data_IF_958824641831
#
_entry.id   IF_958824641831
#
_cell.length_a   1.000
_cell.length_b   1.000
_cell.length_c   1.000
_cell.angle_alpha   90.00
_cell.angle_beta   90.00
_cell.angle_gamma   90.00
#
_symmetry.space_group_name_H-M   'P 1'
#
loop_
_entity.id
_entity.type
_entity.pdbx_description
1 polymer ?
#
# COMPACT_ATOMS: atom_id res chain seq x y z
N UNK A 1 -31.35 23.20 -12.04
CA UNK A 1 -30.76 21.87 -12.07
C UNK A 1 -30.13 20.97 -12.00
N UNK A 2 -28.46 21.48 -11.75
CA UNK A 2 -27.24 21.28 -11.06
C UNK A 2 -27.07 20.44 -10.16
N UNK A 3 -28.03 21.34 -9.15
CA UNK A 3 -27.80 20.76 -7.75
C UNK A 3 -28.25 19.20 -7.59
N UNK A 4 -29.58 19.02 -8.54
CA UNK A 4 -30.30 18.15 -8.49
C UNK A 4 -29.45 16.70 -9.17
N UNK A 5 -28.67 17.62 -10.39
CA UNK A 5 -28.07 16.47 -11.02
C UNK A 5 -26.62 15.87 -10.16
N UNK A 6 -25.83 16.73 -9.57
CA UNK A 6 -25.22 16.35 -8.68
C UNK A 6 -25.28 15.29 -7.30
N UNK A 7 -27.04 15.61 -7.05
CA UNK A 7 -27.17 15.10 -5.33
C UNK A 7 -27.41 13.53 -6.67
N UNK A 8 -27.95 12.85 -7.93
CA UNK A 8 -27.78 11.63 -8.11
C UNK A 8 -26.49 11.12 -8.85
N UNK A 9 -26.17 11.65 -9.04
CA UNK A 9 -24.66 11.16 -10.03
C UNK A 9 -23.02 11.77 -9.13
N UNK A 10 -23.52 12.23 -7.87
CA UNK A 10 -22.60 11.88 -6.77
C UNK A 10 -21.29 13.09 -7.81
N UNK A 11 -20.20 13.32 -6.31
CA UNK A 11 -19.48 14.58 -6.70
C UNK A 11 -18.25 13.95 -7.93
N UNK A 12 -17.45 14.15 -8.79
CA UNK A 12 -16.17 14.36 -9.09
C UNK A 12 -16.09 13.10 -8.49
N UNK A 13 -15.15 13.41 -7.20
CA UNK A 13 -14.49 12.37 -6.26
C UNK A 13 -15.44 11.72 -5.79
N UNK A 14 -16.24 11.24 -5.53
CA UNK A 14 -17.45 9.91 -5.23
C UNK A 14 -17.30 9.36 -6.21
N UNK A 15 -17.26 9.89 -7.38
CA UNK A 15 -17.22 8.65 -9.01
C UNK A 15 -15.70 8.56 -8.67
N UNK A 16 -14.64 9.16 -8.23
CA UNK A 16 -13.67 8.45 -8.72
C UNK A 16 -13.16 7.21 -7.67
N UNK A 17 -13.70 7.59 -6.15
CA UNK A 17 -13.43 6.59 -5.37
C UNK A 17 -14.21 5.14 -5.35
N UNK A 18 -15.19 5.38 -6.39
CA UNK A 18 -16.14 4.68 -6.45
C UNK A 18 -15.72 3.24 -7.51
N UNK A 19 -14.49 3.91 -8.46
CA UNK A 19 -13.92 3.48 -9.29
C UNK A 19 -12.94 2.75 -8.88
N UNK A 20 -12.35 3.15 -7.29
CA UNK A 20 -11.26 2.53 -7.35
C UNK A 20 -11.55 1.20 -5.94
N UNK A 21 -13.26 1.04 -5.55
CA UNK A 21 -13.42 0.20 -4.87
C UNK A 21 -13.20 -1.41 -5.21
N UNK A 22 -13.38 -1.43 -6.40
CA UNK A 22 -13.11 -2.82 -6.50
C UNK A 22 -11.66 -3.58 -6.56
N UNK A 23 -10.79 -2.53 -6.81
CA UNK A 23 -9.12 -2.77 -6.25
C UNK A 23 -9.24 -2.97 -5.02
N UNK A 24 -9.85 -2.04 -4.28
CA UNK A 24 -9.93 -2.75 -2.71
C UNK A 24 -10.40 -3.87 -2.04
N UNK A 25 -11.91 -4.13 -2.62
CA UNK A 25 -12.14 -5.71 -2.07
C UNK A 25 -10.82 -7.05 -2.72
N UNK A 26 -10.48 -6.78 -4.43
CA UNK A 26 -9.95 -7.53 -4.85
C UNK A 26 -8.50 -7.68 -3.68
N UNK A 27 -8.13 -6.69 -3.34
CA UNK A 27 -6.60 -6.52 -2.29
C UNK A 27 -7.08 -7.19 -1.14
N UNK A 28 -8.54 -7.07 -0.24
CA UNK A 28 -9.01 -7.63 0.49
C UNK A 28 -9.17 -9.04 0.83
N UNK A 29 -9.62 -9.72 -0.36
CA UNK A 29 -9.64 -11.15 -0.87
C UNK A 29 -8.75 -12.08 -1.09
N UNK A 30 -7.55 -11.44 -2.20
CA UNK A 30 -5.90 -12.06 -2.19
C UNK A 30 -5.25 -11.74 -0.57
N UNK A 31 -5.59 -10.78 -0.33
CA UNK A 31 -4.75 -10.76 1.75
C UNK A 31 -5.21 -11.93 2.31
N UNK A 32 -6.38 -12.67 2.14
CA UNK A 32 -7.54 -13.50 2.70
C UNK A 32 -6.97 -15.10 2.61
N UNK A 33 -6.57 -15.00 0.93
CA UNK A 33 -5.68 -15.98 0.53
C UNK A 33 -4.27 -16.03 0.71
N UNK A 34 -3.76 -15.24 1.00
CA UNK A 34 -2.61 -14.84 1.47
C UNK A 34 -2.13 -15.30 2.79
N UNK A 35 -2.93 -15.30 3.86
CA UNK A 35 -2.89 -15.45 5.15
C UNK A 35 -2.36 -17.06 5.24
N UNK A 36 -2.92 -18.10 4.18
CA UNK A 36 -2.59 -19.48 4.17
C UNK A 36 -0.87 -19.57 3.54
N UNK A 37 -0.48 -18.65 3.33
CA UNK A 37 0.88 -18.79 2.91
C UNK A 37 1.98 -18.74 3.95
N UNK A 38 2.78 -19.92 3.85
CA UNK A 38 3.71 -20.09 4.65
C UNK A 38 4.71 -18.54 4.44
N UNK A 39 5.60 -18.22 5.72
CA UNK A 39 6.50 -17.03 5.52
C UNK A 39 7.07 -17.09 3.60
N UNK A 40 7.96 -18.48 3.52
CA UNK A 40 8.99 -18.58 2.36
C UNK A 40 7.67 -18.15 0.94
N UNK A 41 6.87 -19.09 1.02
CA UNK A 41 5.94 -18.71 0.06
C UNK A 41 4.82 -17.43 -0.05
N UNK A 42 5.32 -16.19 0.82
CA UNK A 42 4.80 -14.86 0.69
C UNK A 42 5.84 -14.37 0.26
N UNK A 43 7.55 -14.34 0.67
CA UNK A 43 8.49 -14.05 0.37
C UNK A 43 8.97 -14.40 -0.98
N UNK A 44 8.74 -15.47 -1.74
CA UNK A 44 8.41 -15.85 -2.96
C UNK A 44 7.43 -15.56 -3.81
N UNK A 45 6.70 -14.57 -3.84
CA UNK A 45 6.01 -13.85 -4.41
C UNK A 45 6.55 -12.53 -5.04
N UNK A 46 7.24 -11.48 -4.35
CA UNK A 46 8.83 -11.00 -5.24
C UNK A 46 9.34 -11.61 -5.83
N UNK A 47 9.79 -12.34 -5.85
CA UNK A 47 10.29 -13.09 -7.38
C UNK A 47 9.37 -13.75 -8.49
N UNK A 48 8.34 -13.92 -8.00
CA UNK A 48 7.08 -14.38 -8.84
C UNK A 48 6.53 -12.80 -10.15
N UNK A 49 6.33 -11.97 -9.18
CA UNK A 49 6.25 -10.29 -9.27
C UNK A 49 7.47 -10.08 -10.84
N UNK A 50 8.32 -10.11 -10.24
CA UNK A 50 9.69 -9.57 -10.65
C UNK A 50 9.25 -10.55 -12.19
N UNK A 51 9.54 -12.10 -11.96
CA UNK A 51 9.84 -12.41 -13.31
C UNK A 51 8.06 -12.32 -14.12
N UNK A 52 7.13 -12.20 -14.06
CA UNK A 52 6.06 -11.58 -14.42
C UNK A 52 6.14 -10.64 -15.12
N UNK A 53 6.78 -9.82 -14.54
CA UNK A 53 6.90 -8.01 -14.99
C UNK A 53 7.83 -8.25 -16.09
N UNK A 54 9.03 -9.02 -16.37
CA UNK A 54 10.09 -9.26 -17.14
C UNK A 54 9.29 -10.22 -18.44
N UNK A 55 8.12 -10.88 -18.19
CA UNK A 55 7.39 -11.44 -18.97
C UNK A 55 5.91 -10.17 -19.48
N UNK A 56 6.27 -9.08 -19.78
CA UNK A 56 5.69 -8.31 -20.05
C UNK A 56 4.19 -8.17 -19.65
N UNK A 57 4.00 -8.35 -18.60
CA UNK A 57 2.71 -8.27 -16.99
C UNK A 57 3.01 -6.73 -16.61
N UNK A 58 1.58 -5.93 -16.68
CA UNK A 58 1.97 -4.18 -16.43
C UNK A 58 1.89 -4.10 -14.75
N UNK A 59 2.52 -3.48 -14.43
CA UNK A 59 2.24 -2.76 -12.79
C UNK A 59 0.77 -2.37 -12.27
N UNK A 60 0.41 -2.09 -13.17
CA UNK A 60 -1.09 -1.33 -12.66
C UNK A 60 -1.68 -3.11 -12.61
N UNK A 61 -1.66 -4.46 -13.24
CA UNK A 61 -2.39 -5.43 -13.22
C UNK A 61 -1.76 -6.36 -11.90
N UNK A 62 -0.47 -5.84 -11.45
CA UNK A 62 0.01 -6.34 -10.43
C UNK A 62 -0.15 -6.04 -8.94
N UNK A 63 -0.98 -4.68 -9.15
CA UNK A 63 -1.14 -3.64 -8.04
C UNK A 63 -2.27 -4.78 -6.74
N UNK A 64 -2.87 -5.13 -7.07
CA UNK A 64 -3.53 -6.13 -5.98
C UNK A 64 -2.75 -7.27 -5.29
N UNK A 65 -2.16 -7.86 -6.09
CA UNK A 65 -1.19 -8.81 -5.56
C UNK A 65 -0.35 -8.07 -4.61
N UNK A 66 0.67 -7.50 -5.27
CA UNK A 66 1.57 -6.63 -4.39
C UNK A 66 0.59 -5.55 -3.13
N UNK A 67 -0.15 -4.87 -3.58
CA UNK A 67 -0.61 -4.46 -1.86
C UNK A 67 -1.07 -5.51 -1.02
N UNK A 68 -1.97 -6.68 -1.28
CA UNK A 68 -2.35 -7.95 -0.84
C UNK A 68 -1.14 -8.38 -0.23
N UNK A 69 0.04 -8.60 -0.57
CA UNK A 69 1.64 -9.29 0.05
C UNK A 69 1.62 -8.05 1.13
N UNK A 70 1.57 -6.88 0.47
CA UNK A 70 2.44 -6.06 1.79
C UNK A 70 1.51 -5.79 3.08
N UNK A 71 -0.14 -5.56 2.94
CA UNK A 71 -0.96 -5.92 4.10
C UNK A 71 -0.63 -7.11 4.77
N UNK A 72 -0.51 -8.58 3.94
CA UNK A 72 -0.53 -9.33 5.10
C UNK A 72 1.06 -9.78 5.46
N UNK A 73 2.00 -8.65 5.31
CA UNK A 73 3.51 -8.65 5.99
C UNK A 73 2.26 -7.68 7.24
N UNK A 74 2.07 -6.65 7.33
CA UNK A 74 1.79 -5.71 8.19
C UNK A 74 0.91 -6.85 8.98
N UNK A 75 -0.22 -7.68 8.85
CA UNK A 75 -0.94 -8.54 9.51
C UNK A 75 0.39 -9.57 10.54
N UNK A 76 1.13 -10.20 9.66
CA UNK A 76 2.43 -10.85 10.14
C UNK A 76 3.03 -10.27 11.48
N UNK A 77 3.30 -9.12 11.11
CA UNK A 77 4.36 -8.39 12.29
C UNK A 77 3.00 -7.55 13.30
N UNK A 78 1.86 -7.96 13.43
CA UNK A 78 0.94 -7.76 14.32
C UNK A 78 1.66 -8.14 16.08
N UNK A 79 1.76 -7.30 17.03
CA UNK A 79 2.31 -7.78 18.05
C UNK A 79 4.13 -7.95 18.68
N UNK A 80 4.68 -7.23 16.89
CA UNK A 80 6.51 -8.03 16.94
C UNK A 80 6.47 -6.41 17.61
N UNK A 81 8.05 -6.85 17.82
CA UNK A 81 8.69 -5.21 18.56
C UNK A 81 9.77 -4.80 17.80
N UNK A 82 9.39 -3.41 16.94
CA UNK A 82 10.97 -3.40 16.22
C UNK A 82 11.42 -2.09 17.28
N UNK A 83 12.83 -2.00 16.93
CA UNK A 83 13.67 -0.83 17.22
C UNK A 83 14.02 0.33 16.17
N UNK A 84 13.19 1.31 16.33
CA UNK A 84 13.01 2.73 15.45
C UNK A 84 13.47 4.03 16.23
N UNK A 85 14.62 4.18 15.78
CA UNK A 85 15.23 5.05 16.41
C UNK A 85 16.03 5.26 17.68
N UNK A 86 15.92 4.51 18.25
CA UNK A 86 16.27 3.68 19.87
C UNK A 86 15.45 3.78 20.53
N UNK A 87 14.16 4.24 19.87
CA UNK A 87 12.94 3.60 20.54
C UNK A 87 12.20 2.24 20.05
N UNK A 88 11.61 1.49 20.90
CA UNK A 88 10.85 0.18 21.11
C UNK A 88 9.48 0.29 20.44
N UNK A 89 8.84 0.24 19.49
CA UNK A 89 7.64 0.09 18.79
C UNK A 89 7.13 -1.08 18.72
N UNK A 90 5.99 -1.35 19.13
CA UNK A 90 5.23 -2.56 18.97
C UNK A 90 4.30 -2.15 17.64
N UNK A 91 4.31 -3.37 16.75
CA UNK A 91 3.68 -3.40 15.78
C UNK A 91 2.43 -3.38 15.84
N UNK A 92 1.15 -2.74 15.58
CA UNK A 92 -0.24 -2.66 15.71
C UNK A 92 -1.08 -1.91 14.50
N UNK A 93 -0.14 -2.32 13.12
CA UNK A 93 -1.12 -1.62 12.32
C UNK A 93 -1.27 -2.67 11.01
N UNK A 94 -2.39 -3.02 10.47
CA UNK A 94 -2.70 -3.23 9.27
C UNK A 94 -3.77 -2.39 8.24
N UNK A 95 -2.97 -2.44 7.36
CA UNK A 95 -3.53 -1.55 6.04
C UNK A 95 -5.35 -1.05 6.17
N UNK A 96 -6.04 -0.36 6.30
CA UNK A 96 -7.33 0.11 6.09
C UNK A 96 -7.54 0.16 4.84
N UNK A 97 -8.80 0.15 4.24
CA UNK A 97 -9.24 0.40 2.83
C UNK A 97 -9.24 2.05 2.54
N UNK A 98 -9.61 2.85 3.23
CA UNK A 98 -9.13 4.26 2.93
C UNK A 98 -7.12 4.64 2.84
N UNK A 99 -6.63 3.39 3.30
CA UNK A 99 -5.06 3.39 3.44
C UNK A 99 -4.58 2.93 1.80
N UNK A 100 -5.09 1.70 1.70
CA UNK A 100 -5.36 1.24 0.11
C UNK A 100 -5.54 1.95 -0.79
N UNK A 101 -6.89 2.82 -0.86
CA UNK A 101 -7.19 3.78 -1.81
C UNK A 101 -6.09 5.02 -1.71
N UNK A 102 -5.51 5.20 -0.93
CA UNK A 102 -4.31 6.03 -0.91
C UNK A 102 -3.42 5.84 -1.56
N UNK A 103 -2.78 4.31 -1.04
CA UNK A 103 -1.55 4.05 -1.99
C UNK A 103 -2.10 4.10 -3.39
N UNK A 104 -2.89 3.06 -3.96
CA UNK A 104 -3.50 3.16 -5.53
C UNK A 104 -3.46 4.58 -5.75
N UNK A 105 -3.70 5.53 -5.19
CA UNK A 105 -3.87 7.01 -5.90
C UNK A 105 -1.99 7.43 -5.84
N UNK A 106 -1.71 7.19 -4.84
CA UNK A 106 -0.22 7.38 -5.33
C UNK A 106 0.17 6.90 -6.40
N UNK A 107 0.03 5.56 -6.62
CA UNK A 107 0.55 4.76 -8.02
C UNK A 107 0.41 5.26 -8.94
N UNK A 108 -1.17 5.80 -9.26
CA UNK A 108 -1.60 6.54 -9.98
C UNK A 108 -1.11 8.12 -10.59
N UNK A 109 0.32 8.32 -9.86
CA UNK A 109 1.07 9.39 -10.01
C UNK A 109 0.13 10.59 -9.51
N UNK A 110 -1.00 10.97 -8.44
CA UNK A 110 -1.51 11.64 -8.19
C UNK A 110 -1.26 12.00 -6.33
N UNK A 111 -2.04 12.63 -5.84
CA UNK A 111 -1.57 13.61 -4.77
C UNK A 111 -3.23 12.98 -4.06
N UNK A 112 -2.57 11.89 -2.50
CA UNK A 112 -3.58 11.74 -1.76
C UNK A 112 -3.61 12.41 -0.40
N UNK A 113 -4.69 13.24 -0.61
CA UNK A 113 -4.71 13.71 0.52
C UNK A 113 -5.22 13.14 1.57
N UNK A 114 -4.79 13.19 2.94
CA UNK A 114 -5.15 11.98 3.83
C UNK A 114 -4.93 13.02 5.04
N UNK A 115 -5.87 12.91 6.29
CA UNK A 115 -5.41 13.69 7.44
C UNK A 115 -4.84 13.43 7.97
N UNK A 116 -3.80 14.07 9.02
CA UNK A 116 -3.08 13.45 9.95
C UNK A 116 -3.80 12.49 11.12
N UNK A 117 -3.05 11.54 11.08
CA UNK A 117 -3.84 10.04 11.67
C UNK A 117 -4.04 9.13 11.35
N UNK A 118 -4.21 9.37 9.88
CA UNK A 118 -4.35 7.95 8.98
C UNK A 118 -3.68 7.23 8.73
N UNK A 119 -2.53 7.04 8.72
CA UNK A 119 -0.90 6.51 8.68
C UNK A 119 -0.25 6.90 7.51
N UNK A 120 -0.16 7.85 6.92
CA UNK A 120 0.10 8.58 5.53
C UNK A 120 1.84 7.36 5.50
N UNK A 121 2.53 7.22 6.53
CA UNK A 121 3.84 6.46 6.47
C UNK A 121 3.46 5.05 6.34
N UNK A 122 2.93 4.33 6.53
CA UNK A 122 2.30 3.08 6.44
C UNK A 122 1.70 3.12 4.52
N UNK A 123 1.01 4.11 4.17
CA UNK A 123 0.57 4.55 2.99
C UNK A 123 1.39 3.81 1.75
N UNK A 124 2.58 4.55 2.14
CA UNK A 124 3.61 5.11 1.29
C UNK A 124 4.10 3.70 0.69
N UNK A 125 4.44 2.46 1.76
CA UNK A 125 4.98 1.16 1.48
C UNK A 125 4.29 0.26 0.39
N UNK A 126 3.05 0.49 -0.23
CA UNK A 126 2.26 -0.04 -1.06
C UNK A 126 2.95 0.31 -2.37
N UNK A 127 2.39 1.47 -2.29
CA UNK A 127 3.37 1.69 -3.89
C UNK A 127 4.90 1.97 -4.10
N UNK A 128 5.55 2.50 -2.71
CA UNK A 128 7.04 1.89 -2.90
C UNK A 128 7.22 0.38 -3.68
N UNK A 129 6.60 -0.57 -2.74
CA UNK A 129 7.08 -1.76 -3.23
C UNK A 129 6.60 -2.07 -4.45
N UNK A 130 5.04 -1.52 -4.38
CA UNK A 130 5.38 -2.54 -6.09
C UNK A 130 6.20 -1.46 -7.09
N UNK A 131 6.28 -0.21 -7.39
CA UNK A 131 7.14 -0.10 -8.26
C UNK A 131 8.61 -0.24 -8.42
N UNK A 132 9.11 -0.69 -7.30
CA UNK A 132 10.23 -1.10 -6.49
C UNK A 132 10.75 -2.63 -7.62
N UNK A 133 9.71 -3.49 -8.07
CA UNK A 133 9.62 -4.50 -8.70
C UNK A 133 9.88 -4.53 -10.07
N UNK A 134 9.89 -3.38 -10.50
CA UNK A 134 10.52 -3.21 -11.86
C UNK A 134 12.07 -3.37 -11.82
N UNK A 135 12.70 -3.27 -10.70
CA UNK A 135 13.93 -3.06 -10.65
C UNK A 135 14.58 -1.38 -10.38
N UNK A 136 13.64 -0.93 -10.79
CA UNK A 136 14.00 0.55 -10.61
C UNK A 136 13.98 1.17 -9.20
N UNK A 137 14.50 2.48 -9.01
CA UNK A 137 14.82 3.11 -7.31
C UNK A 137 13.84 4.11 -7.24
N UNK A 138 13.22 3.59 -6.41
CA UNK A 138 11.86 4.31 -5.91
C UNK A 138 12.53 5.24 -4.93
N UNK A 139 12.33 6.54 -4.45
CA UNK A 139 12.32 7.66 -3.42
C UNK A 139 11.16 8.15 -2.83
N UNK A 140 11.61 7.89 -1.49
CA UNK A 140 10.52 8.77 -0.70
C UNK A 140 11.00 9.66 0.15
N UNK A 141 10.89 10.51 -0.38
CA UNK A 141 11.06 12.20 -0.05
C UNK A 141 10.51 12.64 1.71
N UNK A 142 11.17 12.73 2.67
CA UNK A 142 10.78 13.38 3.76
C UNK A 142 11.19 14.92 4.12
N UNK A 143 10.45 15.75 4.83
CA UNK A 143 10.91 17.36 4.93
C UNK A 143 12.37 17.57 5.68
N UNK A 144 13.07 16.31 6.62
CA UNK A 144 14.29 16.08 7.27
C UNK A 144 14.56 14.99 7.26
N UNK A 145 15.99 14.75 7.94
CA UNK A 145 16.89 13.47 8.00
C UNK A 145 16.18 12.19 9.23
N UNK A 146 15.75 12.94 10.04
CA UNK A 146 14.80 12.39 11.48
C UNK A 146 13.72 11.63 10.97
N UNK A 147 12.90 12.10 10.18
CA UNK A 147 11.48 11.52 9.35
C UNK A 147 12.17 10.22 8.57
N UNK A 148 12.97 10.78 7.83
CA UNK A 148 13.56 9.50 6.78
C UNK A 148 14.35 8.45 6.92
N UNK A 149 14.99 8.68 8.48
CA UNK A 149 15.36 7.86 9.58
C UNK A 149 14.52 6.75 9.87
N UNK A 150 13.70 7.11 11.14
CA UNK A 150 12.45 7.05 11.36
C UNK A 150 11.59 5.56 10.25
N UNK A 151 11.15 6.44 9.18
CA UNK A 151 10.57 6.08 8.63
C UNK A 151 10.95 5.02 7.60
N UNK A 152 12.50 4.92 7.34
CA UNK A 152 13.27 3.45 6.78
C UNK A 152 13.25 2.68 7.77
N UNK A 153 13.19 2.51 9.08
CA UNK A 153 13.34 1.92 10.08
C UNK A 153 12.14 1.22 10.29
N UNK A 154 10.70 2.77 10.65
CA UNK A 154 9.87 1.67 11.41
C UNK A 154 8.44 0.93 9.65
N UNK A 155 9.11 1.07 8.78
CA UNK A 155 8.63 0.42 7.36
C UNK A 155 9.48 -0.53 6.91
N UNK A 156 10.99 -0.95 7.17
CA UNK A 156 11.80 -1.83 7.28
C UNK A 156 11.48 -3.18 7.22
N UNK A 157 10.96 -3.62 8.15
CA UNK A 157 10.11 -4.84 8.12
C UNK A 157 9.41 -5.61 7.25
N UNK A 158 8.72 -4.67 6.62
CA UNK A 158 7.38 -4.33 5.42
C UNK A 158 8.13 -4.80 4.11
#
# INVERSE_FOLDING_TARGET
MQWLLNKIIGSKHQRDLRKLRPLVERINALEKEYQRLSESQLQGKTAEFKDRLAHGVSLDSLLSEAFAAVKNVCRRLLGTTISVCEHEMVWDMVPFDVQLIGGIVLHQGKIAEMATGEGKTLVATMPLYLNALTGRNVHLVTVNDYLARRDSQWMGPV
#
